data_IF_644374966989
#
_entry.id   IF_644374966989
#
_cell.length_a   1.000
_cell.length_b   1.000
_cell.length_c   1.000
_cell.angle_alpha   90.00
_cell.angle_beta   90.00
_cell.angle_gamma   90.00
#
_symmetry.space_group_name_H-M   'P 1'
#
loop_
_entity.id
_entity.type
_entity.pdbx_description
1 polymer ?
#
# COMPACT_ATOMS: atom_id res chain seq x y z
N UNK A 1 -2.81 -9.24 8.51
CA UNK A 1 -3.20 -7.37 8.78
C UNK A 1 -4.89 -8.00 8.55
N UNK A 2 -6.40 -7.23 9.01
CA UNK A 2 -6.89 -7.20 8.53
C UNK A 2 -7.39 -5.87 8.38
N UNK A 3 -8.73 -5.47 7.97
CA UNK A 3 -9.38 -4.17 7.57
C UNK A 3 -10.24 -4.44 8.76
N UNK A 4 -10.29 -3.29 9.70
CA UNK A 4 -11.35 -3.15 10.15
C UNK A 4 -12.39 -1.61 10.03
N UNK A 5 -11.69 -0.98 9.23
CA UNK A 5 -12.87 0.28 8.67
C UNK A 5 -12.66 0.30 7.44
N UNK A 6 -13.10 0.78 6.34
CA UNK A 6 -13.02 1.56 5.63
C UNK A 6 -13.83 2.74 4.91
N UNK A 7 -13.38 4.00 4.09
CA UNK A 7 -14.27 4.97 3.92
C UNK A 7 -13.51 5.04 2.05
N UNK A 8 -14.82 4.79 1.60
CA UNK A 8 -14.43 4.66 0.07
C UNK A 8 -15.27 5.88 -0.70
N UNK A 9 -14.27 6.57 -1.12
CA UNK A 9 -15.11 8.21 -2.10
C UNK A 9 -15.17 7.78 -3.47
N UNK A 10 -16.49 7.42 -3.99
CA UNK A 10 -17.04 7.42 -5.44
C UNK A 10 -17.58 7.93 -6.04
N UNK A 11 -16.94 8.39 -7.25
CA UNK A 11 -17.13 9.57 -8.05
C UNK A 11 -18.37 9.31 -8.92
N UNK A 12 -19.43 9.69 -8.78
CA UNK A 12 -21.41 9.55 -9.06
C UNK A 12 -21.19 8.73 -10.40
N UNK A 13 -20.13 9.34 -11.70
CA UNK A 13 -20.08 8.64 -12.83
C UNK A 13 -18.99 7.04 -12.70
N UNK A 14 -18.72 6.63 -12.01
CA UNK A 14 -17.57 6.02 -11.77
C UNK A 14 -18.02 4.66 -11.13
N UNK A 15 -17.81 3.49 -11.12
CA UNK A 15 -17.53 2.58 -10.31
C UNK A 15 -16.51 2.17 -9.25
N UNK A 16 -15.49 2.86 -9.55
CA UNK A 16 -14.61 2.42 -8.55
C UNK A 16 -13.83 3.61 -7.44
N UNK A 17 -13.04 3.68 -6.31
CA UNK A 17 -13.11 4.90 -5.38
C UNK A 17 -11.91 5.33 -6.54
N UNK A 18 -11.84 6.67 -5.82
CA UNK A 18 -11.07 7.97 -6.57
C UNK A 18 -10.12 8.27 -4.87
N UNK A 19 -10.94 8.39 -3.67
CA UNK A 19 -10.18 8.29 -2.51
C UNK A 19 -10.39 7.27 -1.75
N UNK A 20 -9.37 6.41 -0.79
CA UNK A 20 -9.69 5.80 0.20
C UNK A 20 -9.02 6.12 1.73
N UNK A 21 -9.79 5.81 2.94
CA UNK A 21 -8.47 5.53 3.87
C UNK A 21 -9.53 4.42 4.85
N UNK A 22 -8.19 3.65 5.36
CA UNK A 22 -8.23 2.18 5.79
C UNK A 22 -7.51 2.70 7.38
N UNK A 23 -8.52 1.92 7.87
CA UNK A 23 -8.10 1.38 9.50
C UNK A 23 -7.64 -0.36 9.15
N UNK A 24 -6.74 -0.72 10.09
CA UNK A 24 -6.23 -2.00 9.89
C UNK A 24 -5.62 -2.34 11.29
N UNK A 25 -5.87 -3.97 11.52
CA UNK A 25 -5.18 -4.23 12.45
C UNK A 25 -3.82 -5.15 11.98
N UNK A 26 -2.95 -4.56 11.99
CA UNK A 26 -1.70 -6.11 11.95
C UNK A 26 -1.73 -7.17 13.15
N UNK A 27 -0.13 -7.57 13.34
CA UNK A 27 -0.07 -8.25 14.46
C UNK A 27 -0.08 -7.91 15.39
N UNK A 28 -0.25 -8.62 16.63
CA UNK A 28 -0.16 -8.45 17.80
C UNK A 28 -1.53 -6.53 18.07
N UNK A 29 -2.42 -6.94 17.37
CA UNK A 29 -3.06 -5.45 17.38
C UNK A 29 -2.41 -4.12 17.19
N UNK A 30 -1.50 -3.91 16.31
CA UNK A 30 -0.61 -2.78 15.67
C UNK A 30 -1.52 -2.42 15.31
N UNK A 31 -1.83 -0.57 15.33
CA UNK A 31 -2.46 -0.35 14.12
C UNK A 31 -2.30 -0.03 13.01
N UNK A 32 -2.55 -0.11 11.77
CA UNK A 32 -2.15 0.43 10.79
C UNK A 32 -3.17 1.49 10.02
N UNK A 33 -3.10 2.70 9.37
CA UNK A 33 -3.41 3.58 9.05
C UNK A 33 -2.96 3.69 7.50
N UNK A 34 -3.96 3.75 6.52
CA UNK A 34 -3.52 4.01 5.23
C UNK A 34 -4.84 4.50 4.56
N UNK A 35 -3.83 5.94 3.36
CA UNK A 35 -4.79 7.07 2.73
C UNK A 35 -4.16 6.62 1.34
N UNK A 36 -5.23 6.78 0.43
CA UNK A 36 -4.78 6.99 -1.40
C UNK A 36 -5.63 7.59 -1.22
N UNK A 37 -5.31 8.79 -2.14
CA UNK A 37 -5.64 9.72 -3.05
C UNK A 37 -5.36 9.99 -4.44
N UNK A 38 -6.16 9.59 -5.36
CA UNK A 38 -6.00 10.35 -7.03
C UNK A 38 -6.08 11.53 -6.80
N UNK A 39 -6.40 12.46 -6.09
CA UNK A 39 -7.04 13.91 -6.34
C UNK A 39 -5.86 14.32 -5.92
N UNK A 40 -4.64 14.08 -5.08
CA UNK A 40 -3.81 15.09 -4.81
C UNK A 40 -2.87 15.24 -5.77
N UNK A 41 -3.32 17.03 -5.58
CA UNK A 41 -2.19 17.85 -6.28
C UNK A 41 -1.20 18.39 -5.71
N UNK A 42 -0.22 18.79 -6.96
CA UNK A 42 1.06 18.98 -6.36
C UNK A 42 2.01 18.24 -5.87
N UNK A 43 2.99 17.89 -5.10
CA UNK A 43 3.89 16.63 -5.12
C UNK A 43 3.26 15.48 -4.49
N UNK A 44 3.81 14.43 -5.47
CA UNK A 44 3.18 13.17 -5.43
C UNK A 44 4.18 12.48 -3.80
N UNK A 45 2.91 11.51 -3.28
CA UNK A 45 3.66 11.29 -1.78
C UNK A 45 3.11 9.46 -2.14
N UNK A 46 4.32 8.66 -1.79
CA UNK A 46 4.68 7.61 -1.39
C UNK A 46 5.16 6.52 -0.80
N UNK A 47 4.62 7.06 0.49
CA UNK A 47 5.13 6.81 1.54
C UNK A 47 4.88 5.60 2.70
N UNK A 48 6.10 5.04 3.09
CA UNK A 48 5.08 4.25 4.66
C UNK A 48 6.07 4.34 5.62
N UNK A 49 5.88 4.99 6.62
CA UNK A 49 6.42 5.06 8.13
C UNK A 49 5.44 4.04 9.08
N UNK A 50 6.46 3.69 9.68
CA UNK A 50 6.35 2.74 10.90
C UNK A 50 7.66 3.56 12.04
N UNK A 51 6.49 3.46 13.21
CA UNK A 51 7.08 3.74 14.49
C UNK A 51 7.38 2.76 15.28
N UNK A 52 8.42 2.27 16.52
CA UNK A 52 8.87 1.49 17.10
C UNK A 52 9.80 1.80 18.21
N UNK A 53 9.35 1.74 19.21
CA UNK A 53 10.12 2.03 20.72
C UNK A 53 10.82 3.38 20.17
N UNK A 54 10.05 4.36 20.02
CA UNK A 54 10.47 5.83 19.75
C UNK A 54 11.34 5.99 18.59
N UNK A 55 12.03 5.02 17.80
CA UNK A 55 12.45 5.35 16.94
C UNK A 55 11.25 5.28 15.62
N UNK A 56 11.76 5.42 13.90
CA UNK A 56 10.91 5.59 13.06
C UNK A 56 11.65 5.36 12.03
N UNK A 57 11.02 4.03 10.95
CA UNK A 57 11.43 3.65 9.77
C UNK A 57 10.48 4.74 8.64
N UNK A 58 10.92 5.00 7.56
CA UNK A 58 10.16 5.63 6.84
C UNK A 58 10.68 5.32 5.35
N UNK A 59 9.81 4.78 4.42
CA UNK A 59 9.93 4.63 2.94
C UNK A 59 9.06 5.51 2.60
N UNK A 60 10.01 5.67 1.72
CA UNK A 60 9.48 6.87 0.73
C UNK A 60 10.06 6.93 -0.88
N UNK A 61 9.27 7.06 -1.81
CA UNK A 61 9.14 6.99 -3.16
C UNK A 61 8.99 6.30 -3.46
N UNK A 62 7.99 5.28 -3.30
CA UNK A 62 7.40 4.02 -3.34
C UNK A 62 8.35 2.51 -2.81
N UNK A 63 9.13 3.19 -1.76
CA UNK A 63 10.89 2.33 -1.49
C UNK A 63 11.71 2.41 -2.06
N UNK A 64 12.21 3.28 -2.73
CA UNK A 64 13.44 3.76 -3.26
C UNK A 64 14.03 4.39 -2.32
N UNK A 65 13.50 5.39 -1.31
CA UNK A 65 14.65 5.24 -0.34
C UNK A 65 13.87 5.07 1.26
N UNK A 66 14.96 4.44 2.00
CA UNK A 66 14.88 4.25 3.25
C UNK A 66 15.87 5.28 4.13
N UNK A 67 14.73 5.66 5.16
CA UNK A 67 15.29 6.51 6.39
C UNK A 67 15.11 5.82 7.88
N UNK A 68 15.62 5.79 8.26
CA UNK A 68 16.37 5.33 9.92
C UNK A 68 16.17 6.68 10.79
N UNK A 69 15.57 6.62 11.55
CA UNK A 69 15.76 8.40 12.56
C UNK A 69 16.20 9.44 11.73
N UNK A 70 15.57 9.74 10.44
CA UNK A 70 15.52 10.73 9.52
C UNK A 70 17.79 10.25 8.89
N UNK A 71 18.11 9.20 9.35
CA UNK A 71 19.41 9.60 8.19
C UNK A 71 18.67 7.83 7.57
N UNK A 72 19.55 8.33 6.16
CA UNK A 72 19.29 7.59 4.75
C UNK A 72 20.02 6.56 4.53
N UNK A 73 19.25 5.20 4.70
CA UNK A 73 20.53 3.95 4.69
C UNK A 73 19.85 3.19 3.16
N UNK A 74 21.86 2.61 2.71
CA UNK A 74 21.62 2.50 1.50
C UNK A 74 20.65 1.25 1.20
N UNK A 75 19.91 1.27 -0.13
CA UNK A 75 19.12 0.67 -0.47
C UNK A 75 19.71 -0.21 -2.19
N UNK A 76 19.77 -1.26 -2.52
CA UNK A 76 20.15 -1.83 -3.54
C UNK A 76 19.76 -1.25 -4.75
N UNK A 77 20.78 -1.21 -5.95
CA UNK A 77 20.20 -0.37 -6.98
C UNK A 77 19.68 -1.26 -7.93
N UNK A 78 19.44 -2.94 -7.57
CA UNK A 78 18.34 -3.63 -8.44
C UNK A 78 16.88 -3.19 -8.99
N UNK A 79 16.16 -2.99 -9.94
CA UNK A 79 15.46 -2.46 -10.21
C UNK A 79 14.32 -3.66 -9.89
N UNK A 80 13.05 -3.24 -9.67
CA UNK A 80 11.72 -4.15 -9.25
C UNK A 80 11.85 -5.76 -10.37
N UNK A 81 11.93 -5.36 -11.28
CA UNK A 81 11.73 -5.96 -13.01
C UNK A 81 13.09 -7.01 -12.76
N UNK A 82 13.91 -6.68 -12.83
CA UNK A 82 15.26 -7.44 -12.58
C UNK A 82 15.00 -9.03 -11.46
N UNK A 83 14.47 -8.29 -10.44
CA UNK A 83 14.51 -8.51 -9.14
C UNK A 83 13.24 -10.03 -9.71
N UNK A 84 11.83 -9.51 -9.77
CA UNK A 84 10.95 -10.11 -9.72
C UNK A 84 11.38 -11.92 -10.98
N UNK A 85 12.00 -11.48 -12.06
CA UNK A 85 12.84 -12.45 -13.01
C UNK A 85 13.57 -13.15 -12.59
N UNK A 86 14.77 -12.88 -11.49
CA UNK A 86 15.41 -13.36 -10.93
C UNK A 86 14.58 -14.48 -9.95
N UNK A 87 13.47 -14.15 -9.12
CA UNK A 87 12.54 -14.90 -8.17
C UNK A 87 11.82 -15.80 -8.93
N UNK A 88 11.38 -15.64 -10.01
CA UNK A 88 10.71 -16.29 -11.11
C UNK A 88 11.06 -17.29 -11.91
N UNK A 89 12.67 -17.02 -12.03
CA UNK A 89 13.44 -18.40 -12.43
C UNK A 89 13.57 -19.16 -11.13
N UNK A 90 14.16 -18.83 -10.32
CA UNK A 90 14.30 -19.48 -9.24
C UNK A 90 13.14 -20.45 -8.65
N UNK A 91 12.05 -20.17 -8.72
CA UNK A 91 10.51 -21.13 -8.49
C UNK A 91 10.55 -21.82 -9.60
N UNK A 92 10.81 -20.93 -10.75
CA UNK A 92 10.70 -22.68 -11.86
C UNK A 92 11.86 -23.51 -11.62
N UNK A 93 12.83 -23.43 -11.35
CA UNK A 93 14.00 -23.89 -11.29
C UNK A 93 14.16 -25.47 -9.64
N UNK A 94 13.54 -24.76 -9.06
CA UNK A 94 12.75 -25.33 -7.83
C UNK A 94 11.62 -26.17 -7.96
N UNK A 95 10.97 -26.07 -8.94
CA UNK A 95 9.02 -25.92 -8.83
C UNK A 95 8.03 -25.84 -7.57
N UNK A 96 8.62 -24.86 -7.40
CA UNK A 96 7.84 -23.82 -6.16
C UNK A 96 6.90 -23.15 -7.26
N UNK A 97 6.11 -22.81 -6.18
CA UNK A 97 4.38 -21.36 -6.17
C UNK A 97 4.93 -20.53 -5.28
N UNK A 98 4.99 -19.55 -5.66
CA UNK A 98 4.89 -18.32 -4.74
C UNK A 98 3.43 -17.46 -5.05
N UNK A 99 2.51 -17.53 -4.13
CA UNK A 99 1.40 -16.64 -4.29
C UNK A 99 0.74 -16.33 -3.02
N UNK A 100 1.31 -14.99 -2.76
CA UNK A 100 0.82 -14.44 -1.80
C UNK A 100 -0.71 -13.14 -1.81
N UNK A 101 -1.64 -13.65 -1.74
CA UNK A 101 -2.83 -12.83 -1.83
C UNK A 101 -3.17 -12.21 -0.68
N UNK A 102 -2.76 -11.70 0.18
CA UNK A 102 -2.62 -10.97 1.15
C UNK A 102 -2.77 -9.05 1.02
N UNK A 103 -2.14 -8.62 0.04
CA UNK A 103 -2.01 -7.52 -0.61
C UNK A 103 -3.98 -7.38 -0.93
N UNK A 104 -4.42 -8.43 -2.17
CA UNK A 104 -5.52 -8.58 -2.88
C UNK A 104 -6.43 -8.78 -1.62
N UNK A 105 -6.32 -9.58 -0.84
CA UNK A 105 -7.81 -9.81 0.34
C UNK A 105 -7.86 -8.45 0.71
N UNK A 106 -7.08 -7.79 1.43
CA UNK A 106 -7.00 -6.38 1.92
C UNK A 106 -7.68 -5.28 1.08
N UNK A 107 -7.90 -5.27 -0.53
CA UNK A 107 -8.65 -4.23 -0.91
C UNK A 107 -9.86 -5.09 -1.41
N UNK A 108 -10.33 -7.11 -1.25
CA UNK A 108 -11.45 -7.35 -0.83
C UNK A 108 -12.50 -6.98 0.38
N UNK A 109 -11.88 -6.76 0.97
CA UNK A 109 -12.26 -6.44 1.95
C UNK A 109 -12.75 -5.38 2.63
N UNK A 110 -11.58 -4.52 2.31
CA UNK A 110 -12.07 -2.97 2.27
C UNK A 110 -13.04 -2.50 0.98
N UNK A 111 -13.13 -3.36 0.18
CA UNK A 111 -14.72 -3.00 -1.01
C UNK A 111 -15.69 -3.81 0.15
N UNK A 112 -15.66 -4.88 0.94
CA UNK A 112 -16.84 -5.97 1.47
C UNK A 112 -17.28 -4.77 2.68
N UNK A 113 -16.19 -4.25 3.19
CA UNK A 113 -17.15 -3.70 4.57
C UNK A 113 -16.83 -2.39 4.83
N UNK A 114 -16.69 -1.56 3.30
CA UNK A 114 -16.51 -0.06 3.35
C UNK A 114 -17.30 1.02 3.17
N UNK A 115 -17.52 1.69 3.87
CA UNK A 115 -18.88 3.01 3.81
C UNK A 115 -18.25 3.13 2.31
N UNK A 116 -19.28 3.61 1.31
CA UNK A 116 -19.01 4.11 0.25
C UNK A 116 -19.97 5.72 -0.08
N UNK A 117 -18.92 6.81 -0.14
CA UNK A 117 -19.93 8.07 -0.18
C UNK A 117 -19.66 8.53 -1.77
N UNK A 118 -20.60 8.58 -2.33
CA UNK A 118 -20.54 9.61 -3.66
C UNK A 118 -20.15 10.89 -3.42
N UNK A 119 -19.20 10.99 -4.09
CA UNK A 119 -18.41 12.17 -5.10
C UNK A 119 -19.08 12.83 -5.72
N UNK A 120 -18.61 14.63 -6.39
CA UNK A 120 -18.55 14.48 -7.93
C UNK A 120 -17.93 13.57 -8.80
N UNK A 121 -18.54 13.84 -10.22
CA UNK A 121 -18.36 12.83 -11.26
C UNK A 121 -17.06 13.51 -11.38
N UNK A 122 -16.03 12.69 -12.37
CA UNK A 122 -14.66 12.46 -12.21
C UNK A 122 -14.75 12.63 -13.79
N UNK A 123 -14.02 13.99 -14.37
CA UNK A 123 -13.70 13.47 -15.69
C UNK A 123 -12.44 13.86 -15.55
N UNK A 124 -11.65 12.99 -16.56
CA UNK A 124 -10.42 13.85 -17.17
C UNK A 124 -10.42 13.89 -18.82
#
# INVERSE_FOLDING_TARGET
MHVTAAALDVPANCATPIGVTLAMLGRDATPVHAVFDWRQEGPQTWEIAVETEGRTLHLRMGGAVLEIDGSAIPVPVEGEYPAIYRRFADLIATRQSDVDIAPLRICADAFLIGHQTATAPFHD
#
